data_IF_554394463996
#
_entry.id   IF_554394463996
#
_cell.length_a   1.000
_cell.length_b   1.000
_cell.length_c   1.000
_cell.angle_alpha   90.00
_cell.angle_beta   90.00
_cell.angle_gamma   90.00
#
_symmetry.space_group_name_H-M   'P 1'
#
loop_
_entity.id
_entity.type
_entity.pdbx_description
1 polymer ?
#
# COMPACT_ATOMS: atom_id res chain seq x y z
N UNK A 1 14.82 -1.77 0.38
CA UNK A 1 14.45 -1.40 -1.03
C UNK A 1 13.02 -1.53 -0.66
N UNK A 2 11.45 -0.49 -0.80
CA UNK A 2 10.44 -0.72 -0.42
C UNK A 2 9.79 -1.73 -1.51
N UNK A 3 9.11 -2.97 -1.25
CA UNK A 3 8.21 -3.94 -2.14
C UNK A 3 7.55 -2.84 -2.97
N UNK A 4 8.01 -3.00 -4.25
CA UNK A 4 6.59 -2.37 -5.48
C UNK A 4 5.76 -3.38 -5.75
N UNK A 5 4.72 -3.27 -5.76
CA UNK A 5 3.41 -4.33 -6.01
C UNK A 5 3.26 -3.97 -7.70
N UNK A 6 2.90 -4.76 -8.57
CA UNK A 6 2.89 -4.08 -9.97
C UNK A 6 1.44 -4.88 -10.55
N UNK A 7 0.74 -4.10 -11.32
CA UNK A 7 -0.49 -4.75 -12.01
C UNK A 7 -0.17 -3.99 -12.93
N UNK A 8 -0.43 -4.98 -13.97
CA UNK A 8 0.04 -4.94 -15.51
C UNK A 8 -1.09 -4.13 -16.64
N UNK A 9 -0.79 -2.75 -16.97
CA UNK A 9 -1.92 -3.16 -18.05
C UNK A 9 -2.13 -3.57 -19.18
N UNK A 10 -2.96 -3.38 -19.74
CA UNK A 10 -4.08 -4.51 -20.69
C UNK A 10 -4.28 -6.20 -20.27
N UNK A 11 -3.75 -6.07 -19.05
CA UNK A 11 -4.13 -8.03 -18.49
C UNK A 11 -5.55 -7.20 -18.26
N UNK A 12 -6.67 -8.46 -18.56
CA UNK A 12 -7.93 -9.17 -18.35
C UNK A 12 -7.77 -9.55 -16.84
N UNK A 13 -8.39 -8.78 -16.01
CA UNK A 13 -8.73 -9.39 -14.34
C UNK A 13 -9.36 -10.42 -14.37
N UNK A 14 -10.07 -11.08 -13.53
CA UNK A 14 -11.36 -11.52 -13.38
C UNK A 14 -12.02 -10.92 -12.56
N UNK A 15 -13.34 -10.99 -12.66
CA UNK A 15 -14.02 -9.67 -11.69
C UNK A 15 -13.49 -10.40 -10.24
N UNK A 16 -13.55 -8.96 -9.76
CA UNK A 16 -13.16 -9.18 -8.27
C UNK A 16 -11.81 -9.93 -7.96
N UNK A 17 -11.02 -9.58 -9.20
CA UNK A 17 -9.58 -9.63 -8.66
C UNK A 17 -9.32 -8.96 -7.83
N UNK A 18 -8.02 -10.05 -6.61
CA UNK A 18 -7.27 -9.11 -5.65
C UNK A 18 -5.83 -9.42 -5.56
N UNK A 19 -5.28 -8.15 -5.95
CA UNK A 19 -3.70 -8.18 -5.85
C UNK A 19 -3.54 -7.80 -4.60
N UNK A 20 -2.72 -8.37 -3.74
CA UNK A 20 -1.73 -8.26 -2.38
C UNK A 20 -0.30 -7.92 -2.97
N UNK A 21 -0.22 -6.85 -1.89
CA UNK A 21 1.36 -6.28 -1.94
C UNK A 21 1.95 -5.95 -0.28
N UNK A 22 2.88 -6.68 0.08
CA UNK A 22 3.13 -6.66 1.52
C UNK A 22 3.85 -5.84 1.45
N UNK A 23 4.29 -4.57 2.68
CA UNK A 23 4.53 -3.42 2.96
C UNK A 23 5.34 -3.43 4.44
N UNK A 24 6.76 -3.00 4.69
CA UNK A 24 6.99 -3.23 6.22
C UNK A 24 7.63 -1.40 6.17
N UNK A 25 7.22 -0.91 7.36
CA UNK A 25 7.80 0.56 7.80
C UNK A 25 8.24 0.87 8.81
N UNK A 26 9.15 1.01 9.31
CA UNK A 26 9.55 1.32 10.21
C UNK A 26 8.91 2.35 11.27
N UNK A 27 8.66 2.22 12.66
CA UNK A 27 8.28 2.36 13.73
C UNK A 27 8.91 2.79 14.87
N UNK A 28 9.07 4.14 15.32
CA UNK A 28 10.12 4.64 16.41
C UNK A 28 8.75 5.12 17.83
N UNK A 29 9.20 5.12 18.77
CA UNK A 29 9.11 6.22 20.26
C UNK A 29 9.04 7.48 19.54
N UNK A 30 7.24 8.09 19.95
CA UNK A 30 7.38 9.78 19.00
C UNK A 30 7.08 9.25 17.78
N UNK A 31 6.77 8.34 17.01
CA UNK A 31 6.58 8.64 15.86
C UNK A 31 4.86 8.47 15.92
N UNK A 32 4.11 9.04 14.83
CA UNK A 32 2.39 8.67 14.44
C UNK A 32 2.15 7.16 14.19
N UNK A 33 1.13 6.72 14.86
CA UNK A 33 0.45 5.23 14.28
C UNK A 33 -0.11 5.23 13.13
N UNK A 34 -0.61 6.79 12.40
CA UNK A 34 -1.28 6.68 11.38
C UNK A 34 0.07 6.77 10.91
N UNK A 35 -0.14 5.99 9.74
CA UNK A 35 0.73 6.02 8.60
C UNK A 35 -0.23 6.36 7.18
N UNK A 36 1.08 7.11 6.29
CA UNK A 36 0.35 6.70 4.79
C UNK A 36 0.85 6.01 3.75
N UNK A 37 0.11 5.28 2.81
CA UNK A 37 0.70 4.11 1.85
C UNK A 37 0.05 4.97 0.31
N UNK A 38 0.86 5.34 -0.31
CA UNK A 38 0.75 5.95 -1.25
C UNK A 38 0.14 4.81 -2.80
N UNK A 39 -0.82 4.98 -3.27
CA UNK A 39 -0.75 3.93 -4.61
C UNK A 39 -0.48 4.81 -5.43
N UNK A 40 0.14 4.52 -6.19
CA UNK A 40 0.98 5.06 -7.41
C UNK A 40 0.10 4.03 -9.00
N UNK A 41 0.20 4.89 -10.29
CA UNK A 41 -0.52 4.71 -11.51
C UNK A 41 0.84 4.75 -12.39
N UNK A 42 1.10 4.09 -13.35
CA UNK A 42 1.73 4.98 -14.40
C UNK A 42 0.89 3.70 -16.30
N UNK A 43 1.57 4.72 -16.99
CA UNK A 43 0.77 4.43 -18.27
C UNK A 43 1.74 3.62 -19.18
N UNK A 44 2.98 4.18 -18.51
CA UNK A 44 3.88 3.08 -19.70
C UNK A 44 4.06 1.41 -19.72
N UNK A 45 4.97 1.11 -20.78
CA UNK A 45 4.15 -0.55 -20.79
C UNK A 45 5.08 -1.49 -19.86
N UNK A 46 6.31 -0.30 -19.13
CA UNK A 46 7.19 -1.46 -18.10
C UNK A 46 6.79 -0.43 -17.13
N UNK A 47 6.41 -0.24 -15.77
CA UNK A 47 6.65 0.50 -14.93
C UNK A 47 8.10 0.49 -14.49
N UNK A 48 7.75 1.69 -14.38
CA UNK A 48 9.10 2.36 -13.58
C UNK A 48 9.69 1.85 -12.11
N UNK A 49 11.08 1.94 -12.04
CA UNK A 49 11.54 1.05 -10.84
C UNK A 49 10.95 2.09 -9.48
N UNK A 50 11.07 3.19 -9.60
CA UNK A 50 11.06 4.45 -8.79
C UNK A 50 9.73 5.38 -8.83
N UNK A 51 9.28 5.68 -7.95
CA UNK A 51 8.14 6.92 -8.00
C UNK A 51 7.76 8.06 -8.30
N UNK A 52 9.84 8.33 -8.26
CA UNK A 52 10.08 9.69 -8.97
C UNK A 52 9.83 9.79 -10.56
N UNK A 53 10.43 8.62 -11.13
CA UNK A 53 9.86 8.77 -12.68
C UNK A 53 8.38 9.65 -13.52
N UNK A 54 9.00 10.75 -14.44
CA UNK A 54 8.21 11.37 -14.75
C UNK A 54 6.46 10.96 -15.04
N UNK A 55 6.44 9.49 -15.79
CA UNK A 55 5.28 9.04 -15.70
C UNK A 55 4.47 8.25 -14.72
N UNK A 56 4.66 8.57 -13.38
CA UNK A 56 4.16 7.66 -12.49
C UNK A 56 3.26 8.72 -11.82
N UNK A 57 2.30 8.74 -11.34
CA UNK A 57 0.91 9.75 -11.05
C UNK A 57 0.58 8.93 -9.78
N UNK A 58 0.21 10.11 -8.62
CA UNK A 58 -0.41 9.35 -7.50
C UNK A 58 -1.56 9.43 -7.84
N UNK A 59 -2.15 8.11 -7.36
CA UNK A 59 -3.77 7.50 -7.75
C UNK A 59 -4.15 7.94 -6.67
N UNK A 60 -4.01 7.71 -5.40
CA UNK A 60 -4.65 7.66 -3.68
C UNK A 60 -3.24 7.71 -2.70
N UNK A 61 -4.06 8.08 -1.37
CA UNK A 61 -3.35 7.85 -0.23
C UNK A 61 -4.53 7.19 0.58
N UNK A 62 -3.65 6.11 0.89
CA UNK A 62 -4.55 5.42 2.30
C UNK A 62 -3.87 5.47 3.89
N UNK A 63 -4.66 5.92 4.15
CA UNK A 63 -4.50 6.22 5.66
C UNK A 63 -4.25 5.36 6.09
N UNK A 64 -3.61 4.69 6.98
CA UNK A 64 -3.53 3.33 8.10
C UNK A 64 -3.54 3.32 9.65
N UNK A 65 -4.20 3.29 9.99
CA UNK A 65 -4.31 3.43 11.59
C UNK A 65 -3.88 2.56 12.64
N UNK A 66 -2.88 2.46 13.36
CA UNK A 66 -2.17 1.16 13.51
C UNK A 66 -2.59 0.94 15.65
N UNK A 67 -3.60 2.35 15.58
CA UNK A 67 -3.68 1.74 17.13
C UNK A 67 -4.10 0.98 17.85
N UNK A 68 -4.67 -0.17 17.05
CA UNK A 68 -5.26 -1.31 17.53
C UNK A 68 -4.60 -2.63 16.92
N UNK A 69 -2.85 -2.19 16.75
CA UNK A 69 -1.87 -2.76 16.60
C UNK A 69 -0.87 -3.56 17.54
N UNK A 70 -0.78 -5.00 18.13
CA UNK A 70 -0.20 -4.84 18.80
C UNK A 70 1.21 -4.32 18.45
N UNK A 71 2.20 -3.80 18.57
CA UNK A 71 3.37 -3.36 18.10
C UNK A 71 4.40 -4.66 18.65
N UNK A 72 4.11 -4.97 19.66
CA UNK A 72 5.39 -6.42 20.58
C UNK A 72 5.41 -7.58 19.95
N UNK A 73 4.52 -8.13 18.65
CA UNK A 73 4.17 -8.64 17.83
C UNK A 73 5.28 -8.53 16.36
N UNK A 74 5.53 -7.36 16.32
CA UNK A 74 6.62 -7.20 15.24
C UNK A 74 8.02 -7.38 15.87
N UNK A 75 8.94 -7.81 14.24
CA UNK A 75 10.17 -7.72 14.66
C UNK A 75 10.40 -6.23 15.10
N UNK A 76 11.33 -6.67 15.80
CA UNK A 76 12.56 -4.93 16.68
C UNK A 76 13.51 -5.21 16.49
N UNK A 77 14.41 -4.03 16.38
CA UNK A 77 15.40 -3.46 16.18
C UNK A 77 15.92 -2.56 17.53
N UNK A 78 16.73 -2.50 17.66
CA UNK A 78 17.39 -1.85 18.91
C UNK A 78 18.36 -1.25 18.61
N UNK A 79 18.86 -0.06 18.82
CA UNK A 79 19.80 0.86 18.60
C UNK A 79 19.97 1.82 19.68
N UNK A 80 21.33 1.13 20.56
CA UNK A 80 21.00 2.20 21.80
C UNK A 80 20.00 2.01 22.47
N UNK A 81 19.33 2.92 22.83
CA UNK A 81 18.24 3.50 24.07
C UNK A 81 16.87 3.28 22.83
N UNK A 82 17.06 3.42 21.52
CA UNK A 82 15.92 2.89 20.45
C UNK A 82 14.98 1.85 20.67
N UNK A 83 13.95 1.75 20.39
CA UNK A 83 13.27 0.81 19.83
C UNK A 83 12.64 0.86 18.29
N UNK A 84 12.92 0.26 17.59
CA UNK A 84 12.62 0.63 16.02
C UNK A 84 11.37 -0.81 16.05
N UNK A 85 10.28 -0.73 15.85
CA UNK A 85 9.23 -1.75 15.33
C UNK A 85 9.18 -1.72 13.67
N UNK A 86 9.41 -2.85 13.04
CA UNK A 86 9.22 -3.35 11.60
C UNK A 86 7.68 -3.35 11.40
N UNK A 87 7.07 -2.64 11.00
CA UNK A 87 5.28 -2.91 11.01
C UNK A 87 4.73 -3.33 9.66
N UNK A 88 4.91 -4.07 9.47
CA UNK A 88 4.36 -5.37 8.45
C UNK A 88 3.12 -5.73 8.26
N UNK A 89 2.65 -5.60 7.04
CA UNK A 89 0.95 -5.19 6.44
C UNK A 89 1.16 -5.25 4.86
N UNK A 90 -0.29 -5.74 4.95
CA UNK A 90 -0.83 -5.85 3.48
C UNK A 90 -1.52 -5.33 2.55
N UNK A 91 -1.41 -4.44 1.12
CA UNK A 91 -2.49 -3.59 0.90
C UNK A 91 -3.03 -4.62 0.01
N UNK A 92 -4.10 -4.63 0.09
CA UNK A 92 -4.74 -5.69 -1.00
C UNK A 92 -5.73 -4.68 -1.70
N UNK A 93 -5.64 -4.86 -3.20
CA UNK A 93 -6.14 -3.67 -3.90
C UNK A 93 -7.18 -4.90 -5.16
N UNK A 94 -8.45 -4.74 -5.17
CA UNK A 94 -9.56 -5.32 -5.79
C UNK A 94 -10.24 -4.21 -6.66
N UNK A 95 -10.13 -5.17 -7.70
CA UNK A 95 -10.70 -4.47 -8.77
C UNK A 95 -12.18 -4.69 -9.23
N UNK A 96 -13.12 -3.56 -8.76
CA UNK A 96 -14.28 -4.06 -9.12
C UNK A 96 -14.95 -3.11 -10.22
N UNK A 97 -15.85 -3.13 -10.75
CA UNK A 97 -16.73 -2.79 -12.01
C UNK A 97 -16.59 -1.41 -12.57
N UNK A 98 -16.07 -0.99 -13.91
CA UNK A 98 -16.34 0.19 -14.47
C UNK A 98 -14.75 1.07 -13.99
N UNK A 99 -13.73 0.36 -13.53
CA UNK A 99 -12.51 0.95 -13.31
C UNK A 99 -12.28 1.34 -11.37
N UNK A 100 -13.37 0.74 -10.86
CA UNK A 100 -13.05 1.25 -8.87
C UNK A 100 -12.19 0.64 -8.62
N UNK A 101 -11.22 0.81 -8.04
CA UNK A 101 -10.17 0.38 -7.19
C UNK A 101 -10.51 0.09 -5.76
N UNK A 102 -10.91 -0.75 -4.93
CA UNK A 102 -10.56 -0.76 -3.78
C UNK A 102 -9.64 -1.30 -3.03
N UNK A 103 -9.19 -0.50 -1.98
CA UNK A 103 -7.57 -0.78 -1.53
C UNK A 103 -8.06 -0.83 0.04
N UNK A 104 -7.27 -1.83 0.65
CA UNK A 104 -7.77 -2.39 1.74
C UNK A 104 -5.99 -2.41 2.38
N UNK A 105 -5.85 -1.90 3.39
CA UNK A 105 -4.61 -2.32 4.20
C UNK A 105 -4.86 -3.28 5.65
N UNK A 106 -4.00 -4.46 5.44
CA UNK A 106 -4.47 -5.61 6.25
C UNK A 106 -3.60 -5.56 7.14
N UNK A 107 -3.68 -5.70 8.62
CA UNK A 107 -2.40 -5.92 9.71
C UNK A 107 -2.78 -6.93 10.76
N UNK A 108 -1.86 -7.94 10.88
CA UNK A 108 -2.07 -9.24 12.02
C UNK A 108 -3.92 -9.17 11.88
N UNK A 109 -3.99 -9.74 10.19
CA UNK A 109 -5.78 -9.86 10.12
C UNK A 109 -6.80 -8.98 10.72
N UNK A 110 -6.33 -7.44 10.74
CA UNK A 110 -6.97 -6.56 10.87
C UNK A 110 -7.24 -5.56 9.82
N UNK A 111 -8.43 -4.87 9.71
CA UNK A 111 -8.36 -3.82 8.60
C UNK A 111 -7.97 -2.56 9.44
N UNK A 112 -6.34 -1.79 9.08
CA UNK A 112 -5.95 -1.04 9.67
C UNK A 112 -6.12 0.40 8.68
N UNK A 113 -6.42 0.69 7.30
CA UNK A 113 -7.14 1.25 6.46
C UNK A 113 -8.10 1.05 5.41
N UNK A 114 -8.68 1.89 4.50
CA UNK A 114 -9.40 1.30 3.38
C UNK A 114 -9.82 2.85 2.72
N UNK A 115 -9.81 2.64 1.40
CA UNK A 115 -9.97 3.50 0.66
C UNK A 115 -10.78 2.83 -0.51
N UNK A 116 -11.74 3.97 -1.43
CA UNK A 116 -11.99 3.45 -2.97
C UNK A 116 -11.65 4.67 -3.81
N UNK A 117 -10.97 4.21 -4.96
CA UNK A 117 -10.61 4.97 -6.19
C UNK A 117 -11.46 4.76 -6.82
N UNK A 118 -12.13 6.04 -7.85
CA UNK A 118 -12.44 5.78 -9.11
C UNK A 118 -11.62 5.88 -10.09
N UNK A 119 -10.89 5.36 -11.19
CA UNK A 119 -10.53 5.89 -12.48
C UNK A 119 -11.15 6.28 -13.08
N UNK A 120 -10.41 7.35 -13.49
CA UNK A 120 -10.99 8.43 -14.63
C UNK A 120 -11.10 7.24 -16.28
N UNK A 121 -12.27 7.63 -17.16
CA UNK A 121 -12.46 6.96 -18.06
C UNK A 121 -11.06 6.84 -19.21
N UNK A 122 -10.30 8.20 -19.20
CA UNK A 122 -8.84 8.58 -19.94
C UNK A 122 -7.80 8.30 -19.81
N UNK A 123 -7.48 7.52 -18.82
CA UNK A 123 -6.43 6.94 -18.03
C UNK A 123 -6.42 5.39 -18.51
N UNK A 124 -6.80 4.79 -19.45
CA UNK A 124 -6.85 3.46 -20.12
C UNK A 124 -6.27 3.35 -21.47
#
# INVERSE_FOLDING_TARGET
MPTVGYIAKGKRYALNHTATQDLVVPHRAGDSLLKTSNIYGCNDANAPQRVDHPGVDLISQLMCDFAGVELAQFPQSRTGTQVEYLLSYSIEITFGARGVLKCKAVCQGRTVGETTVQLAREQW
#
